data_IF_839344717112
#
_entry.id   IF_839344717112
#
_cell.length_a   1.000
_cell.length_b   1.000
_cell.length_c   1.000
_cell.angle_alpha   90.00
_cell.angle_beta   90.00
_cell.angle_gamma   90.00
#
_symmetry.space_group_name_H-M   'P 1'
#
loop_
_entity.id
_entity.type
_entity.pdbx_description
1 polymer ?
#
# COMPACT_ATOMS: atom_id res chain seq x y z
N UNK A 1 1.70 14.16 -28.24
CA UNK A 1 2.77 14.32 -26.88
C UNK A 1 2.55 12.84 -26.07
N UNK A 2 3.61 12.47 -26.03
CA UNK A 2 3.80 11.60 -24.74
C UNK A 2 3.38 12.05 -23.43
N UNK A 3 2.17 11.85 -22.52
CA UNK A 3 1.41 12.18 -21.67
C UNK A 3 2.91 12.35 -20.25
N UNK A 4 3.20 12.64 -19.43
CA UNK A 4 3.88 12.07 -18.40
C UNK A 4 2.54 12.51 -16.74
N UNK A 5 3.52 11.28 -16.25
CA UNK A 5 2.76 11.15 -15.12
C UNK A 5 3.56 10.91 -13.46
N UNK A 6 3.39 11.66 -13.01
CA UNK A 6 3.69 11.27 -11.84
C UNK A 6 3.13 10.71 -10.51
N UNK A 7 3.54 9.68 -9.61
CA UNK A 7 2.88 8.92 -8.97
C UNK A 7 3.45 8.99 -8.01
N UNK A 8 2.75 9.40 -6.80
CA UNK A 8 3.96 9.20 -5.62
C UNK A 8 2.79 8.67 -4.11
N UNK A 9 3.82 7.37 -3.60
CA UNK A 9 2.95 6.96 -2.39
C UNK A 9 4.09 6.04 -1.74
N UNK A 10 3.51 5.53 -1.07
CA UNK A 10 4.64 4.32 0.13
C UNK A 10 4.51 3.91 1.21
N UNK A 11 5.46 3.58 1.73
CA UNK A 11 5.70 3.26 3.00
C UNK A 11 4.82 1.86 3.47
N UNK A 12 4.14 1.38 2.82
CA UNK A 12 3.22 0.03 2.99
C UNK A 12 2.90 -0.43 1.60
N UNK A 13 2.10 -1.65 2.14
CA UNK A 13 1.93 -2.09 0.55
C UNK A 13 0.25 -1.82 0.38
N UNK A 14 -0.47 -0.72 1.04
CA UNK A 14 -1.55 -0.24 0.95
C UNK A 14 -1.74 0.79 0.51
N UNK A 15 -0.60 0.96 0.28
CA UNK A 15 -0.26 2.57 -0.64
C UNK A 15 0.74 1.94 -2.32
N UNK A 16 1.42 1.01 -1.82
CA UNK A 16 2.04 1.07 -2.93
C UNK A 16 1.23 0.21 -4.33
N UNK A 17 0.42 -1.05 -4.42
CA UNK A 17 -0.55 -1.60 -4.71
C UNK A 17 -1.39 -0.83 -5.63
N UNK A 18 -2.24 -0.22 -4.79
CA UNK A 18 -3.09 0.81 -5.43
C UNK A 18 -2.08 1.94 -6.18
N UNK A 19 -0.79 2.70 -6.13
CA UNK A 19 -0.04 3.11 -7.31
C UNK A 19 0.47 2.16 -8.39
N UNK A 20 0.85 1.47 -8.22
CA UNK A 20 0.98 0.39 -9.19
C UNK A 20 -0.19 -0.09 -9.73
N UNK A 21 -1.26 -0.14 -9.41
CA UNK A 21 -2.50 -0.85 -10.18
C UNK A 21 -2.99 0.68 -11.42
N UNK A 22 -3.09 1.77 -10.78
CA UNK A 22 -3.11 3.02 -11.19
C UNK A 22 -1.91 2.83 -12.65
N UNK A 23 -0.69 2.83 -12.02
CA UNK A 23 0.24 2.61 -13.18
C UNK A 23 0.05 1.66 -14.59
N UNK A 24 -0.49 0.40 -13.88
CA UNK A 24 -0.23 -0.70 -14.82
C UNK A 24 -2.09 0.07 -16.12
N UNK A 25 -2.61 0.47 -15.29
CA UNK A 25 -3.94 1.08 -16.02
C UNK A 25 -3.71 2.40 -16.75
N UNK A 26 -2.69 3.13 -16.67
CA UNK A 26 -2.45 4.30 -17.25
C UNK A 26 -1.74 3.67 -18.68
N UNK A 27 -0.86 2.57 -18.46
CA UNK A 27 0.15 2.48 -19.36
C UNK A 27 -0.94 1.32 -20.51
N UNK A 28 -2.02 0.96 -19.60
CA UNK A 28 -2.69 -0.63 -20.50
C UNK A 28 -3.36 0.63 -21.78
N UNK A 29 -3.83 1.98 -20.98
CA UNK A 29 -4.63 2.89 -21.47
C UNK A 29 -3.86 4.31 -22.84
N UNK A 30 -2.85 4.21 -22.25
CA UNK A 30 -1.74 4.93 -23.19
C UNK A 30 -0.40 4.43 -22.62
N UNK A 31 -0.40 3.23 -23.75
CA UNK A 31 1.64 2.63 -24.09
C UNK A 31 2.34 3.82 -23.79
N UNK A 32 1.98 4.81 -24.78
CA UNK A 32 3.34 5.81 -24.67
C UNK A 32 3.74 6.44 -23.84
N UNK A 33 2.71 6.38 -22.31
CA UNK A 33 2.57 7.42 -21.29
C UNK A 33 4.20 7.41 -20.67
N UNK A 34 4.21 7.97 -20.18
CA UNK A 34 6.12 8.07 -19.23
C UNK A 34 5.54 8.27 -17.81
N UNK A 35 5.85 7.64 -17.09
CA UNK A 35 5.73 7.53 -15.35
C UNK A 35 6.70 7.61 -14.40
N UNK A 36 6.53 8.70 -13.89
CA UNK A 36 7.94 8.38 -12.57
C UNK A 36 7.34 8.74 -11.23
N UNK A 37 7.72 7.42 -10.43
CA UNK A 37 7.37 7.56 -9.01
C UNK A 37 8.30 8.54 -8.83
N UNK A 38 7.88 8.59 -7.17
CA UNK A 38 8.60 9.20 -5.62
C UNK A 38 7.84 8.82 -4.87
N UNK A 39 9.04 8.00 -3.91
CA UNK A 39 9.04 7.19 -2.74
C UNK A 39 9.96 7.92 -1.94
N UNK A 40 9.72 7.18 -0.81
CA UNK A 40 10.53 7.49 0.63
C UNK A 40 11.68 6.57 0.21
N UNK A 41 12.98 6.69 0.73
CA UNK A 41 14.16 5.92 0.69
C UNK A 41 14.13 5.10 1.77
N UNK A 42 14.71 4.15 1.20
CA UNK A 42 14.90 3.38 2.15
C UNK A 42 13.15 2.10 2.40
N UNK A 43 12.66 2.79 1.58
CA UNK A 43 11.39 1.33 2.05
C UNK A 43 11.02 0.96 0.68
N UNK A 44 9.68 0.13 1.15
CA UNK A 44 9.23 -0.86 0.18
C UNK A 44 9.26 -0.35 -1.24
N UNK A 45 8.73 0.40 -1.26
CA UNK A 45 8.72 0.99 -2.73
C UNK A 45 9.72 1.13 -3.20
N UNK A 46 10.77 1.53 -3.12
CA UNK A 46 12.11 1.10 -3.68
C UNK A 46 12.79 0.09 -4.18
N UNK A 47 12.33 -0.90 -3.66
CA UNK A 47 12.04 -2.20 -4.38
C UNK A 47 11.00 -2.36 -5.01
N UNK A 48 9.97 -1.83 -4.78
CA UNK A 48 8.59 -3.05 -5.40
C UNK A 48 8.16 -2.37 -6.45
N UNK A 49 8.96 -1.02 -6.86
CA UNK A 49 8.65 -0.02 -8.07
C UNK A 49 9.25 -0.33 -9.07
N UNK A 50 10.40 -0.62 -9.41
CA UNK A 50 11.56 -1.10 -10.13
C UNK A 50 11.28 -2.42 -10.40
N UNK A 51 10.78 -3.67 -9.53
CA UNK A 51 10.13 -4.82 -9.67
C UNK A 51 8.98 -4.79 -10.69
N UNK A 52 8.47 -3.80 -10.99
CA UNK A 52 6.96 -3.79 -11.74
C UNK A 52 7.05 -2.93 -13.31
N UNK A 53 9.02 -2.58 -13.05
CA UNK A 53 9.14 -2.36 -14.46
C UNK A 53 8.81 -0.52 -14.69
N UNK A 54 9.02 0.25 -13.38
CA UNK A 54 8.81 1.14 -13.70
C UNK A 54 10.19 2.37 -12.80
N UNK A 55 10.55 3.33 -13.26
CA UNK A 55 11.32 3.92 -12.55
C UNK A 55 11.01 5.07 -10.99
N UNK A 56 12.21 4.68 -10.25
CA UNK A 56 11.41 5.77 -8.85
C UNK A 56 12.43 6.36 -8.63
N UNK A 57 11.93 7.41 -7.63
CA UNK A 57 12.86 8.53 -7.21
C UNK A 57 12.86 8.51 -5.82
N UNK A 58 13.73 8.30 -4.68
CA UNK A 58 13.77 8.72 -3.40
C UNK A 58 13.94 9.96 -2.68
N UNK A 59 12.62 10.04 -2.31
CA UNK A 59 12.71 11.15 -0.98
C UNK A 59 13.31 10.44 0.51
N UNK A 60 14.19 11.43 1.04
CA UNK A 60 14.58 11.31 2.49
C UNK A 60 13.51 12.31 3.50
N UNK A 61 12.56 11.32 3.73
CA UNK A 61 11.44 11.62 4.36
C UNK A 61 11.23 10.64 5.61
N UNK A 62 10.86 11.51 6.39
CA UNK A 62 10.97 10.77 8.14
C UNK A 62 9.46 11.32 8.89
N UNK A 63 9.03 10.15 9.14
CA UNK A 63 7.49 10.58 9.85
C UNK A 63 8.15 11.33 11.56
N UNK A 64 6.99 11.72 11.90
CA UNK A 64 6.75 12.69 13.26
C UNK A 64 7.52 11.47 14.46
N UNK A 65 8.67 11.59 15.10
CA UNK A 65 8.51 10.86 16.22
C UNK A 65 7.68 11.03 17.28
N UNK A 66 6.50 9.99 17.83
CA UNK A 66 5.71 9.81 18.72
C UNK A 66 6.59 9.64 20.20
N UNK A 67 8.06 10.05 20.47
CA UNK A 67 8.64 9.92 21.50
C UNK A 67 8.80 11.15 22.20
N UNK A 68 8.60 11.31 23.30
CA UNK A 68 9.05 12.46 23.97
C UNK A 68 9.82 12.30 24.82
N UNK A 69 10.71 11.95 24.38
CA UNK A 69 12.39 11.37 24.12
C UNK A 69 13.49 12.80 24.34
N UNK A 70 14.31 13.40 24.81
CA UNK A 70 15.50 14.56 24.24
C UNK A 70 15.70 13.74 23.05
N UNK A 71 15.82 12.79 22.31
CA UNK A 71 16.10 12.55 21.26
C UNK A 71 15.33 12.96 20.11
N UNK A 72 13.85 12.35 20.79
CA UNK A 72 12.25 12.51 19.83
C UNK A 72 12.46 14.02 19.56
N UNK A 73 12.63 15.35 20.49
CA UNK A 73 12.11 16.07 20.40
C UNK A 73 13.60 16.96 19.88
N UNK A 74 14.82 16.46 19.81
CA UNK A 74 15.97 17.05 18.96
C UNK A 74 15.55 16.49 17.56
N UNK A 75 14.95 15.43 17.55
CA UNK A 75 14.54 14.88 16.08
C UNK A 75 13.85 15.76 14.87
N UNK A 76 12.27 15.53 16.14
CA UNK A 76 11.21 16.41 15.35
C UNK A 76 11.77 18.45 15.57
N UNK A 77 12.98 19.35 16.21
CA UNK A 77 13.10 20.40 15.95
C UNK A 77 13.85 20.45 14.29
N UNK A 78 14.26 19.27 13.83
CA UNK A 78 15.35 19.25 12.61
C UNK A 78 13.91 19.15 11.65
N UNK A 79 12.65 18.55 11.94
CA UNK A 79 12.29 18.50 10.45
C UNK A 79 11.68 19.13 9.77
N UNK A 80 11.84 20.75 9.99
CA UNK A 80 11.52 21.74 9.33
C UNK A 80 12.40 22.39 8.16
N UNK A 81 13.81 21.86 8.45
CA UNK A 81 14.96 22.04 7.56
C UNK A 81 14.90 20.50 6.49
N UNK A 82 14.73 19.31 7.03
CA UNK A 82 14.91 18.33 6.33
C UNK A 82 13.45 18.31 5.01
N UNK A 83 12.19 18.84 5.75
CA UNK A 83 11.22 18.88 5.02
C UNK A 83 11.89 20.21 3.80
N UNK A 84 11.97 21.23 4.31
CA UNK A 84 12.63 21.84 2.73
C UNK A 84 13.28 21.20 1.90
N UNK A 85 14.55 20.24 2.53
CA UNK A 85 15.35 19.87 1.63
C UNK A 85 15.16 18.65 0.95
N UNK A 86 13.94 17.78 1.35
CA UNK A 86 12.83 17.21 0.64
C UNK A 86 12.62 18.08 -0.27
N UNK A 87 11.75 18.70 0.00
CA UNK A 87 10.75 19.54 -1.07
C UNK A 87 11.24 20.24 -1.85
N UNK A 88 12.91 20.85 -2.03
CA UNK A 88 13.68 21.31 -3.11
C UNK A 88 14.34 19.98 -4.01
N UNK A 89 14.47 18.85 -2.85
CA UNK A 89 14.74 17.88 -4.19
C UNK A 89 13.68 17.05 -4.69
N UNK A 90 12.49 17.17 -4.46
CA UNK A 90 11.06 17.02 -5.18
C UNK A 90 10.88 18.06 -6.33
N UNK A 91 10.88 18.81 -5.66
CA UNK A 91 10.57 20.38 -7.20
C UNK A 91 11.86 20.13 -7.70
N UNK A 92 13.20 19.84 -7.73
CA UNK A 92 14.37 19.55 -8.90
C UNK A 92 13.99 18.35 -10.06
N UNK A 93 13.21 17.12 -9.22
CA UNK A 93 13.18 15.90 -10.11
C UNK A 93 11.19 16.54 -10.79
N UNK A 94 10.86 17.11 -10.31
CA UNK A 94 9.40 17.46 -11.10
C UNK A 94 9.63 18.65 -12.52
N UNK A 95 10.47 18.97 -11.96
CA UNK A 95 10.87 20.09 -12.96
C UNK A 95 11.73 19.43 -14.33
N UNK A 96 12.69 18.41 -13.49
CA UNK A 96 13.26 18.01 -14.79
C UNK A 96 12.43 17.10 -15.43
N UNK A 97 11.55 16.74 -15.40
CA UNK A 97 10.23 15.42 -15.31
C UNK A 97 9.68 15.95 -16.15
N UNK A 98 8.91 17.09 -15.93
CA UNK A 98 7.54 18.30 -16.39
C UNK A 98 6.58 17.00 -16.34
N UNK A 99 5.78 17.00 -15.33
CA UNK A 99 4.24 16.04 -15.68
C UNK A 99 3.42 16.94 -15.92
N UNK A 100 2.51 16.15 -16.47
CA UNK A 100 1.40 16.69 -17.20
C UNK A 100 0.48 16.46 -15.62
N UNK A 101 0.37 15.70 -15.44
CA UNK A 101 -0.72 15.61 -13.97
C UNK A 101 0.24 14.32 -12.79
N UNK A 102 -0.18 15.25 -11.65
CA UNK A 102 0.91 14.16 -10.07
C UNK A 102 -0.46 13.58 -9.67
N UNK A 103 -0.22 11.95 -9.12
CA UNK A 103 -1.36 11.38 -8.45
C UNK A 103 -0.63 10.92 -7.08
N UNK A 104 -1.31 11.30 -5.91
CA UNK A 104 -0.81 11.10 -4.42
C UNK A 104 -1.75 9.83 -4.19
N UNK A 105 -1.33 8.45 -3.67
CA UNK A 105 -1.94 8.01 -3.42
C UNK A 105 -1.51 7.90 -1.18
N UNK A 106 -0.77 8.64 -0.73
CA UNK A 106 -0.63 8.59 0.76
C UNK A 106 0.62 7.95 0.76
N UNK A 107 1.22 7.95 1.92
CA UNK A 107 2.19 7.69 2.83
C UNK A 107 2.95 8.95 2.77
N UNK A 108 4.17 8.51 3.11
CA UNK A 108 5.28 10.15 3.92
C UNK A 108 5.50 11.20 2.58
N UNK A 109 6.25 10.26 1.86
CA UNK A 109 6.80 10.71 0.03
C UNK A 109 5.90 11.21 -0.82
N UNK A 110 4.38 11.12 -0.64
CA UNK A 110 3.56 11.74 -1.46
C UNK A 110 2.80 13.37 -1.17
N UNK A 111 3.36 13.67 0.33
CA UNK A 111 3.33 14.99 0.55
C UNK A 111 4.20 16.27 0.11
N UNK A 112 4.90 15.77 0.31
CA UNK A 112 6.12 17.01 -0.31
C UNK A 112 6.43 16.86 -2.13
N UNK A 113 6.18 15.46 -2.57
CA UNK A 113 6.20 15.52 -3.77
C UNK A 113 4.55 15.99 -4.76
N UNK A 114 3.25 15.79 -4.02
CA UNK A 114 2.39 16.57 -4.37
C UNK A 114 2.16 18.02 -4.11
N UNK A 115 2.79 18.26 -2.61
CA UNK A 115 2.94 19.83 -2.55
C UNK A 115 3.72 20.45 -3.71
N UNK A 116 4.99 20.01 -3.73
CA UNK A 116 6.25 20.84 -5.09
C UNK A 116 5.04 20.63 -6.21
N UNK A 117 4.75 19.49 -6.71
CA UNK A 117 4.12 19.48 -7.96
C UNK A 117 3.34 20.54 -7.94
N UNK A 118 2.27 20.54 -6.72
CA UNK A 118 0.97 21.69 -7.07
C UNK A 118 1.49 23.45 -7.04
N UNK A 119 2.76 23.05 -6.21
CA UNK A 119 3.85 24.56 -6.31
C UNK A 119 4.17 24.97 -7.56
N UNK A 120 4.60 24.25 -8.56
CA UNK A 120 5.05 24.17 -9.90
C UNK A 120 4.19 24.45 -11.05
N UNK A 121 2.93 24.66 -10.39
CA UNK A 121 1.73 24.50 -11.46
C UNK A 121 1.25 23.07 -12.05
N UNK A 122 1.53 22.14 -11.46
CA UNK A 122 1.35 20.93 -12.12
C UNK A 122 -0.28 20.46 -11.63
N UNK A 123 -1.17 20.24 -12.44
CA UNK A 123 -2.41 19.44 -11.65
C UNK A 123 -2.24 18.07 -11.04
N UNK A 124 -3.19 17.92 -9.86
CA UNK A 124 -2.94 17.21 -8.71
C UNK A 124 -3.95 16.29 -8.45
N UNK A 125 -4.35 14.83 -8.25
CA UNK A 125 -5.51 14.13 -7.44
C UNK A 125 -4.63 13.55 -6.38
N UNK A 126 -5.33 13.51 -5.34
CA UNK A 126 -5.00 12.18 -4.96
C UNK A 126 -6.49 10.91 -4.87
N UNK A 127 -5.37 9.78 -4.22
CA UNK A 127 -6.87 8.57 -3.95
C UNK A 127 -6.36 8.16 -2.44
N UNK A 128 -7.81 8.04 -1.96
CA UNK A 128 -7.57 7.47 -0.59
C UNK A 128 -8.47 6.08 -0.51
N UNK A 129 -7.70 5.21 0.05
CA UNK A 129 -8.40 3.86 0.03
C UNK A 129 -9.01 3.19 1.45
N UNK A 130 -9.17 4.06 2.47
CA UNK A 130 -9.52 3.85 3.61
C UNK A 130 -11.12 4.65 3.77
N UNK A 131 -11.49 4.32 4.71
CA UNK A 131 -13.10 4.92 5.44
C UNK A 131 -12.50 6.50 5.98
N UNK A 132 -11.42 5.89 7.16
CA UNK A 132 -10.64 7.33 7.42
C UNK A 132 -9.17 7.59 6.98
N UNK A 133 -9.61 8.90 6.28
CA UNK A 133 -8.52 9.25 5.70
C UNK A 133 -7.36 9.53 6.28
N UNK A 134 -6.03 9.08 5.52
CA UNK A 134 -4.77 9.50 6.03
C UNK A 134 -4.43 11.14 5.65
N UNK A 135 -3.19 11.68 7.05
CA UNK A 135 -3.10 12.74 7.69
C UNK A 135 -2.56 13.45 6.56
N UNK A 136 -1.78 13.38 5.33
CA UNK A 136 -1.44 13.37 4.17
C UNK A 136 -2.39 13.83 3.42
N UNK A 137 -3.19 12.99 3.04
CA UNK A 137 -4.95 12.76 2.22
C UNK A 137 -5.05 13.92 2.36
N UNK A 138 -5.35 14.02 3.86
CA UNK A 138 -6.42 15.43 4.59
C UNK A 138 -5.50 16.63 4.50
N UNK A 139 -4.26 16.83 4.12
CA UNK A 139 -3.51 18.10 4.29
C UNK A 139 -3.97 18.39 2.74
N UNK A 140 -3.57 17.54 1.70
CA UNK A 140 -3.46 18.08 0.30
C UNK A 140 -5.01 17.89 -0.25
N UNK A 141 -6.23 17.62 0.62
CA UNK A 141 -7.27 17.30 0.26
C UNK A 141 -8.19 19.20 -0.48
N UNK A 142 -7.60 20.28 0.03
CA UNK A 142 -7.57 21.64 0.07
C UNK A 142 -6.57 22.00 -1.37
N UNK A 143 -6.10 21.56 -1.44
CA UNK A 143 -4.90 22.18 -3.10
C UNK A 143 -5.05 21.33 -3.96
N UNK A 144 -5.47 19.74 -3.55
CA UNK A 144 -5.44 19.25 -5.60
C UNK A 144 -6.87 19.73 -6.07
N UNK A 145 -6.94 18.93 -7.25
CA UNK A 145 -8.43 19.17 -8.06
C UNK A 145 -9.52 18.15 -7.85
N UNK A 146 -8.77 16.72 -7.74
CA UNK A 146 -9.85 15.50 -7.07
C UNK A 146 -9.03 14.80 -6.34
N UNK A 147 -10.17 14.13 -6.13
CA UNK A 147 -10.44 13.12 -4.72
C UNK A 147 -10.71 12.01 -5.21
N UNK A 148 -10.26 11.06 -5.36
CA UNK A 148 -10.57 9.86 -6.06
C UNK A 148 -10.57 8.66 -4.50
N UNK A 149 -12.18 8.09 -3.83
CA UNK A 149 -12.04 7.63 -2.73
C UNK A 149 -12.70 6.44 -2.93
N UNK A 150 -12.32 5.30 -1.99
CA UNK A 150 -12.91 3.90 -2.23
C UNK A 150 -14.28 3.39 -1.40
N UNK A 151 -14.81 5.06 -0.44
CA UNK A 151 -16.04 4.63 0.26
C UNK A 151 -16.70 5.96 0.44
N UNK A 152 -17.67 5.78 0.73
CA UNK A 152 -18.79 6.88 1.10
C UNK A 152 -18.54 7.33 1.97
N UNK A 153 -19.14 8.93 3.00
CA UNK A 153 -18.95 9.39 4.06
C UNK A 153 -17.82 9.90 4.05
N UNK A 154 -16.78 10.02 3.08
CA UNK A 154 -15.47 10.90 3.19
C UNK A 154 -15.44 12.51 2.98
N UNK A 155 -17.10 13.13 2.88
CA UNK A 155 -17.53 14.75 2.88
C UNK A 155 -17.03 15.16 4.30
N UNK A 156 -16.97 14.69 5.23
CA UNK A 156 -16.42 15.12 6.74
C UNK A 156 -15.05 15.02 7.20
N UNK A 157 -14.24 14.59 5.50
CA UNK A 157 -13.14 14.58 5.95
C UNK A 157 -12.39 15.84 4.93
N UNK A 158 -13.11 15.69 3.05
CA UNK A 158 -13.07 16.18 2.42
C UNK A 158 -13.67 17.53 1.75
N UNK A 159 -13.58 18.38 0.56
CA UNK A 159 -14.60 19.05 0.16
C UNK A 159 -15.31 18.08 -0.95
N UNK A 160 -16.11 17.81 -0.33
CA UNK A 160 -17.58 17.46 -1.02
C UNK A 160 -17.56 17.43 -2.64
N UNK A 161 -17.16 18.52 -3.43
CA UNK A 161 -17.14 19.04 -5.09
C UNK A 161 -16.02 18.80 -5.39
N UNK A 162 -14.80 17.91 -4.93
CA UNK A 162 -14.01 17.05 -5.04
C UNK A 162 -13.79 15.76 -5.22
N UNK A 163 -14.47 15.25 -4.73
CA UNK A 163 -14.87 13.62 -4.41
C UNK A 163 -15.45 13.34 -5.37
N UNK A 164 -14.60 11.81 -5.64
CA UNK A 164 -15.19 11.20 -6.93
C UNK A 164 -14.89 9.40 -6.16
N UNK A 165 -16.10 9.24 -6.04
CA UNK A 165 -15.98 7.39 -5.66
C UNK A 165 -15.63 6.44 -7.14
N UNK A 166 -14.77 6.02 -6.96
CA UNK A 166 -13.80 5.37 -7.52
C UNK A 166 -13.49 4.09 -7.32
N UNK A 167 -13.81 3.45 -5.84
CA UNK A 167 -13.41 2.12 -5.23
C UNK A 167 -11.74 1.98 -5.44
N UNK A 168 -11.42 1.20 -4.73
CA UNK A 168 -10.05 0.79 -4.93
C UNK A 168 -8.99 0.25 -5.96
N UNK A 169 -8.04 1.26 -6.17
CA UNK A 169 -7.45 0.45 -7.28
C UNK A 169 -7.19 -0.97 -7.44
N UNK A 170 -7.13 -1.89 -8.03
CA UNK A 170 -6.95 -3.31 -7.79
C UNK A 170 -5.81 -3.49 -9.01
N UNK A 171 -5.35 -4.67 -8.34
CA UNK A 171 -4.42 -5.36 -10.00
C UNK A 171 -5.14 -6.24 -10.70
N UNK A 172 -5.05 -6.16 -12.00
CA UNK A 172 -5.96 -6.81 -12.98
C UNK A 172 -5.67 -8.53 -12.65
N UNK A 173 -4.61 -8.63 -12.36
CA UNK A 173 -4.52 -10.19 -12.24
C UNK A 173 -5.33 -10.64 -11.49
N UNK A 174 -5.62 -9.90 -10.27
CA UNK A 174 -6.82 -10.53 -9.18
C UNK A 174 -8.45 -10.59 -9.84
N UNK A 175 -8.62 -9.41 -10.48
CA UNK A 175 -9.84 -9.14 -11.65
C UNK A 175 -10.36 -10.35 -12.21
N UNK A 176 -8.84 -11.16 -12.86
CA UNK A 176 -9.38 -12.11 -13.56
C UNK A 176 -8.96 -13.25 -12.99
N UNK A 177 -8.99 -13.21 -11.52
CA UNK A 177 -8.81 -14.51 -11.02
C UNK A 177 -9.84 -15.85 -10.71
N UNK A 178 -9.59 -17.38 -11.30
CA UNK A 178 -11.19 -18.01 -11.41
C UNK A 178 -11.35 -18.22 -10.20
N UNK A 179 -12.42 -18.75 -9.87
CA UNK A 179 -13.21 -18.77 -8.07
C UNK A 179 -12.48 -19.71 -7.34
N UNK A 180 -11.57 -21.14 -8.22
CA UNK A 180 -11.27 -22.13 -7.89
C UNK A 180 -10.17 -22.32 -9.06
N UNK A 181 -9.22 -22.23 -8.39
CA UNK A 181 -7.70 -22.63 -8.86
C UNK A 181 -6.94 -24.06 -8.01
N UNK A 182 -6.89 -25.06 -9.35
CA UNK A 182 -6.36 -26.22 -9.13
C UNK A 182 -5.22 -26.10 -8.72
N UNK A 183 -4.51 -25.30 -9.53
CA UNK A 183 -2.99 -24.96 -9.22
C UNK A 183 -2.55 -24.95 -7.60
N UNK A 184 -3.90 -23.46 -7.48
CA UNK A 184 -3.43 -23.28 -6.03
C UNK A 184 -3.89 -24.07 -5.02
N UNK A 185 -4.72 -25.31 -4.83
CA UNK A 185 -4.84 -25.91 -3.84
C UNK A 185 -3.75 -26.54 -4.11
N UNK A 186 -3.78 -27.61 -5.16
CA UNK A 186 -1.51 -28.13 -5.25
C UNK A 186 -0.79 -27.38 -4.05
N UNK A 187 -0.82 -25.87 -4.86
CA UNK A 187 0.40 -25.28 -3.93
C UNK A 187 0.46 -25.29 -2.74
N UNK A 188 -0.74 -25.70 -2.05
CA UNK A 188 -1.02 -25.32 -0.74
C UNK A 188 -1.05 -26.97 -0.25
N UNK A 189 -1.53 -28.03 -0.99
CA UNK A 189 -1.53 -28.90 -0.37
C UNK A 189 -2.87 -28.93 -0.07
N UNK A 190 -3.93 -28.55 -0.42
CA UNK A 190 -5.30 -28.60 -0.17
C UNK A 190 -5.85 -29.33 -1.23
N UNK A 191 -7.54 -29.50 -0.88
CA UNK A 191 -8.33 -30.57 -1.71
C UNK A 191 -9.57 -29.56 -2.08
N UNK A 192 -10.19 -29.46 -3.03
CA UNK A 192 -10.66 -28.71 -4.17
C UNK A 192 -12.18 -28.65 -3.50
N UNK A 193 -12.68 -29.78 -3.22
CA UNK A 193 -13.32 -30.60 -2.68
C UNK A 193 -14.00 -29.80 -0.92
N UNK A 194 -13.01 -29.46 -0.29
CA UNK A 194 -13.19 -29.00 1.28
C UNK A 194 -13.17 -27.32 0.81
N UNK A 195 -13.79 -27.10 2.42
CA UNK A 195 -13.73 -25.46 2.46
C UNK A 195 -12.76 -25.12 2.68
N UNK A 196 -11.88 -23.78 2.15
CA UNK A 196 -11.11 -23.13 2.69
C UNK A 196 -11.12 -22.05 3.16
N UNK A 197 -10.85 -21.71 4.77
CA UNK A 197 -10.64 -20.17 4.86
C UNK A 197 -8.74 -19.63 4.62
N UNK A 198 -9.20 -18.67 4.27
CA UNK A 198 -8.17 -17.90 4.25
C UNK A 198 -8.08 -16.42 5.40
N UNK A 199 -7.19 -16.79 6.11
CA UNK A 199 -6.66 -15.90 7.13
C UNK A 199 -5.81 -14.39 7.28
N UNK A 200 -5.62 -14.08 6.99
CA UNK A 200 -4.69 -12.35 6.34
C UNK A 200 -5.09 -11.50 7.50
N UNK A 201 -4.29 -11.07 8.10
CA UNK A 201 -4.28 -9.46 8.88
C UNK A 201 -3.34 -8.22 8.42
N UNK A 202 -3.00 -8.50 6.68
CA UNK A 202 -2.18 -7.67 5.93
C UNK A 202 -0.52 -8.04 6.04
N UNK A 203 0.11 -7.54 5.33
CA UNK A 203 1.55 -7.84 5.22
C UNK A 203 2.06 -8.14 6.19
N UNK A 204 2.23 -7.53 7.79
CA UNK A 204 2.86 -7.76 8.80
C UNK A 204 1.96 -8.60 9.76
N UNK A 205 0.79 -8.81 9.56
CA UNK A 205 -0.61 -9.66 10.24
C UNK A 205 -1.21 -8.80 11.26
N UNK A 206 -1.94 -9.20 11.79
CA UNK A 206 -2.68 -8.42 13.09
C UNK A 206 -2.68 -9.22 14.53
N UNK A 207 -2.06 -8.66 15.34
CA UNK A 207 -1.82 -9.32 16.59
C UNK A 207 -2.92 -10.70 16.95
N UNK A 208 -4.27 -9.22 17.12
CA UNK A 208 -5.55 -9.64 17.89
C UNK A 208 -6.12 -10.88 17.25
N UNK A 209 -6.23 -10.90 15.88
CA UNK A 209 -6.69 -11.69 14.95
C UNK A 209 -5.50 -13.48 15.57
N UNK A 210 -4.43 -12.66 15.12
CA UNK A 210 -3.72 -14.31 15.35
C UNK A 210 -3.21 -14.28 16.59
N UNK A 211 -3.67 -13.98 17.56
CA UNK A 211 -3.38 -14.28 19.21
C UNK A 211 -5.41 -15.17 19.09
N UNK A 212 -6.25 -15.02 18.24
CA UNK A 212 -7.35 -15.75 18.26
C UNK A 212 -7.47 -17.05 17.80
N UNK A 213 -6.48 -17.11 16.69
CA UNK A 213 -6.52 -18.47 15.93
C UNK A 213 -5.68 -18.81 16.33
N UNK A 214 -4.61 -18.52 17.10
CA UNK A 214 -3.71 -19.78 18.20
C UNK A 214 -4.83 -20.40 19.30
N UNK A 215 -4.94 -19.37 20.44
CA UNK A 215 -6.00 -19.73 21.21
C UNK A 215 -6.79 -20.66 20.72
N UNK A 216 -7.92 -20.85 19.54
CA UNK A 216 -8.92 -21.61 19.27
C UNK A 216 -8.19 -22.75 18.06
N UNK A 217 -6.71 -22.91 17.71
CA UNK A 217 -6.55 -23.77 16.61
C UNK A 217 -6.91 -25.32 16.85
N UNK A 218 -7.27 -25.97 17.55
CA UNK A 218 -7.52 -26.93 17.79
C UNK A 218 -8.91 -27.29 17.22
N UNK A 219 -9.98 -26.41 18.20
CA UNK A 219 -11.56 -26.21 17.56
C UNK A 219 -11.23 -25.84 16.30
N UNK A 220 -10.90 -25.22 15.63
CA UNK A 220 -10.78 -24.82 14.58
C UNK A 220 -10.52 -25.90 13.54
N UNK A 221 -9.77 -26.91 13.74
CA UNK A 221 -9.03 -27.94 13.35
C UNK A 221 -10.37 -29.02 13.51
N UNK A 222 -11.07 -29.27 14.16
CA UNK A 222 -11.97 -30.13 14.53
C UNK A 222 -12.88 -30.06 13.64
N UNK A 223 -13.21 -28.55 13.03
CA UNK A 223 -14.33 -28.15 11.78
C UNK A 223 -13.90 -29.14 10.47
N UNK A 224 -12.85 -29.58 10.02
CA UNK A 224 -12.52 -30.13 8.68
C UNK A 224 -12.40 -29.53 8.11
N UNK A 225 -12.78 -28.02 8.08
CA UNK A 225 -11.87 -27.17 7.31
C UNK A 225 -10.89 -27.06 6.88
N UNK A 226 -10.32 -26.54 5.51
CA UNK A 226 -8.85 -26.27 5.09
C UNK A 226 -8.43 -24.86 5.85
N UNK A 227 -7.27 -24.31 5.95
CA UNK A 227 -7.22 -22.89 6.67
C UNK A 227 -6.13 -22.20 6.00
N UNK A 228 -5.75 -21.51 5.35
CA UNK A 228 -4.49 -20.81 5.37
C UNK A 228 -4.42 -19.37 5.75
N UNK A 229 -3.68 -19.35 6.86
CA UNK A 229 -3.30 -18.40 7.97
C UNK A 229 -2.23 -17.67 7.55
N UNK A 230 -2.36 -16.65 7.44
CA UNK A 230 -1.25 -15.26 7.35
C UNK A 230 -1.12 -14.61 8.35
N UNK A 231 0.52 -15.23 9.21
CA UNK A 231 0.47 -14.32 10.97
C UNK A 231 0.96 -13.40 10.09
N UNK A 232 2.01 -12.80 9.48
CA UNK A 232 3.04 -11.81 9.82
C UNK A 232 4.60 -12.57 10.11
N UNK A 233 5.94 -12.31 9.81
CA UNK A 233 6.92 -12.50 10.13
C UNK A 233 7.15 -12.58 11.56
N UNK A 234 6.58 -11.33 12.21
CA UNK A 234 6.96 -11.46 13.77
C UNK A 234 6.04 -12.78 14.53
N UNK A 235 4.94 -12.76 14.22
CA UNK A 235 3.92 -13.67 14.66
C UNK A 235 4.43 -15.06 14.56
N UNK A 236 4.68 -15.17 13.33
CA UNK A 236 4.70 -16.53 12.93
C UNK A 236 6.34 -17.25 13.71
N UNK A 237 7.17 -16.64 14.29
CA UNK A 237 8.52 -16.77 14.85
C UNK A 237 7.90 -17.01 16.26
N UNK A 238 7.17 -16.43 16.88
CA UNK A 238 6.09 -16.64 18.13
C UNK A 238 5.27 -17.73 18.25
N UNK A 239 4.99 -18.68 17.69
CA UNK A 239 4.71 -19.51 17.74
C UNK A 239 5.48 -21.30 16.98
N UNK A 240 5.16 -22.20 17.67
CA UNK A 240 5.42 -23.75 17.21
C UNK A 240 4.55 -23.90 15.83
N UNK A 241 4.83 -22.81 14.59
CA UNK A 241 4.05 -23.01 13.56
C UNK A 241 3.97 -24.68 12.61
N UNK A 242 5.32 -25.05 12.82
CA UNK A 242 5.90 -26.56 12.21
C UNK A 242 4.67 -27.52 12.61
N UNK A 243 5.12 -27.53 14.56
CA UNK A 243 4.12 -28.52 14.96
C UNK A 243 2.61 -28.22 15.01
N UNK A 244 2.30 -27.13 14.67
CA UNK A 244 1.24 -27.44 14.43
C UNK A 244 0.26 -27.53 13.35
N UNK A 245 1.46 -27.38 12.15
CA UNK A 245 0.75 -28.00 10.84
C UNK A 245 1.42 -29.35 10.96
N UNK A 246 1.91 -29.92 11.55
CA UNK A 246 2.39 -31.48 11.97
C UNK A 246 0.83 -32.48 12.28
N UNK A 247 0.22 -31.57 13.47
CA UNK A 247 -0.44 -32.10 14.40
C UNK A 247 -1.74 -31.49 13.31
N UNK A 248 -1.79 -30.36 12.71
CA UNK A 248 -3.03 -31.04 12.01
C UNK A 248 -2.29 -29.89 10.39
N UNK A 249 -2.47 -31.16 9.14
CA UNK A 249 -2.51 -30.71 7.90
C UNK A 249 -3.15 -30.76 7.31
N UNK A 250 -4.55 -29.85 7.28
CA UNK A 250 -5.70 -29.01 7.23
C UNK A 250 -5.36 -27.80 7.42
N UNK A 251 -4.39 -27.24 8.15
CA UNK A 251 -3.98 -25.95 8.27
C UNK A 251 -2.32 -25.73 7.31
N UNK A 252 -2.63 -24.55 7.03
CA UNK A 252 -0.99 -24.08 6.37
C UNK A 252 -1.21 -22.76 7.53
N UNK A 253 0.25 -22.61 7.64
CA UNK A 253 0.67 -21.22 8.42
C UNK A 253 1.82 -20.50 7.46
N UNK A 254 1.49 -19.55 7.40
CA UNK A 254 2.98 -19.21 6.62
C UNK A 254 2.79 -17.51 6.89
N UNK A 255 4.23 -16.88 7.01
CA UNK A 255 4.46 -15.69 7.57
C UNK A 255 4.03 -14.26 6.67
N UNK A 256 3.80 -15.08 4.93
CA UNK A 256 3.62 -14.44 3.91
C UNK A 256 3.18 -14.82 2.89
N UNK A 257 2.04 -14.74 1.80
CA UNK A 257 1.68 -15.33 0.79
C UNK A 257 2.26 -14.28 -0.22
N UNK A 258 3.22 -14.71 -1.31
CA UNK A 258 3.76 -14.06 -2.14
C UNK A 258 3.34 -14.00 -3.37
N UNK A 259 2.46 -15.34 -3.66
CA UNK A 259 1.71 -15.39 -5.06
C UNK A 259 0.04 -15.69 -4.61
N UNK A 260 -0.68 -14.52 -4.58
CA UNK A 260 -2.25 -13.85 -4.37
C UNK A 260 -2.82 -14.09 -5.35
N UNK A 261 -1.98 -14.79 -6.75
CA UNK A 261 -2.97 -14.81 -7.71
C UNK A 261 -2.84 -16.38 -8.50
#
# INVERSE_FOLDING_TARGET
>A
MKKRFLISGGGTGGHIFPALAIANQIKKENPEAEILFIGAQNKMEMKRVPEAGYHIEGLDVYGIKRDFSLSGIISNLKLPFVLMKTMRRAKKIISEFKPDVAIGVGGFASGPALQSAIALGVPALIQEQNSYPGVTNKILSKKVKKICVAYDGLERYFPAEKIVKTGNPIRAEILNLKRKNEEAYQFFGFSPDKKTVLVMGGSLGARSMNTCMHNHIDTIAQTGVQVLWQTGEAFYNEIPAEEIQQKYPQIKIVPFIKNMD
#
